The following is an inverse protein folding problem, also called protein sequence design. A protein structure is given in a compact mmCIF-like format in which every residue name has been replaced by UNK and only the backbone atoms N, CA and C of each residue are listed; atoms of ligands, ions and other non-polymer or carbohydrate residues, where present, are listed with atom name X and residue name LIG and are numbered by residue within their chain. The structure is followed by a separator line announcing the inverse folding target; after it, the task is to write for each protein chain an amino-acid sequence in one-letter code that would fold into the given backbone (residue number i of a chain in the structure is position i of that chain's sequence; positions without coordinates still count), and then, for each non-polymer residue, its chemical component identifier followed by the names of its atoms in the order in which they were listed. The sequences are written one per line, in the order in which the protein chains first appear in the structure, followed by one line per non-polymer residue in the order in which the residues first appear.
data_IF_840890700923
#
_entry.id   IF_840890700923
#
_cell.length_a   1.000
_cell.length_b   1.000
_cell.length_c   1.000
_cell.angle_alpha   90.00
_cell.angle_beta   90.00
_cell.angle_gamma   90.00
#
_symmetry.space_group_name_H-M   'P 1'
#
loop_
_entity.id
_entity.type
_entity.pdbx_description
1 polymer ?
#
# COMPACT_ATOMS: atom_id res chain seq x y z
N UNK A 1 7.55 4.64 -4.75
CA UNK A 1 6.94 3.14 -4.26
C UNK A 1 6.67 1.81 -5.79
N UNK A 2 5.50 2.32 -6.35
CA UNK A 2 5.33 1.72 -7.27
C UNK A 2 6.10 2.04 -8.82
N UNK A 3 7.83 2.63 -8.51
CA UNK A 3 8.43 2.36 -9.32
C UNK A 3 7.76 3.20 -10.75
N UNK A 4 7.67 4.36 -10.28
CA UNK A 4 7.03 5.31 -11.39
C UNK A 4 7.78 6.81 -11.50
N UNK A 5 8.53 6.41 -13.11
CA UNK A 5 9.56 7.61 -13.15
C UNK A 5 9.33 9.21 -13.34
N UNK A 6 7.66 9.74 -14.12
CA UNK A 6 7.34 11.10 -14.20
C UNK A 6 5.65 10.66 -13.34
N UNK A 7 5.32 11.64 -12.65
CA UNK A 7 3.94 11.76 -11.68
C UNK A 7 3.61 13.09 -12.06
N UNK A 8 2.38 13.31 -13.08
CA UNK A 8 1.92 14.84 -13.03
C UNK A 8 0.89 14.51 -11.80
N UNK A 9 1.26 15.46 -11.27
CA UNK A 9 0.69 16.46 -9.56
C UNK A 9 -0.45 16.97 -9.94
N UNK A 10 -0.31 18.27 -10.81
CA UNK A 10 -2.02 18.93 -10.84
C UNK A 10 -2.23 19.51 -12.61
N UNK A 11 -3.15 19.75 -13.23
CA UNK A 11 -3.63 19.52 -14.77
C UNK A 11 -4.29 21.41 -14.22
N UNK A 12 -4.06 22.04 -14.47
CA UNK A 12 -5.10 23.23 -14.64
C UNK A 12 -5.20 23.39 -16.10
N UNK A 13 -6.42 23.51 -16.11
CA UNK A 13 -7.09 23.31 -17.72
C UNK A 13 -7.08 25.36 -18.45
N UNK A 14 -7.08 26.23 -17.43
CA UNK A 14 -7.23 27.38 -17.54
C UNK A 14 -6.28 28.28 -16.76
N UNK A 15 -4.84 29.03 -16.30
CA UNK A 15 -3.95 28.33 -17.92
C UNK A 15 -3.80 27.31 -18.06
N UNK A 16 -4.19 26.29 -19.28
CA UNK A 16 -3.72 24.79 -20.38
C UNK A 16 -2.14 24.52 -19.23
N UNK A 17 -1.96 24.23 -18.04
CA UNK A 17 -0.57 24.17 -17.75
C UNK A 17 -0.74 22.94 -16.91
N UNK A 18 0.54 21.79 -16.56
CA UNK A 18 0.70 20.85 -15.82
C UNK A 18 2.15 20.81 -15.06
N UNK A 19 1.58 20.12 -13.76
CA UNK A 19 3.07 20.04 -12.98
C UNK A 19 3.22 18.87 -13.05
N UNK A 20 4.39 18.54 -13.18
CA UNK A 20 5.25 16.95 -12.73
C UNK A 20 6.16 17.23 -11.45
N UNK A 21 6.39 16.32 -11.10
CA UNK A 21 7.77 15.43 -10.05
C UNK A 21 8.00 14.09 -11.02
N UNK A 22 9.52 14.51 -10.69
CA UNK A 22 10.15 13.06 -11.35
C UNK A 22 10.79 12.46 -10.16
N UNK A 23 10.77 11.34 -10.58
CA UNK A 23 11.64 10.11 -9.14
C UNK A 23 12.97 10.70 -9.06
N UNK A 24 13.54 11.20 -10.01
CA UNK A 24 15.08 11.39 -9.83
C UNK A 24 14.86 12.47 -8.86
N UNK A 25 14.34 13.81 -8.93
CA UNK A 25 14.39 14.90 -8.29
C UNK A 25 14.10 14.75 -6.60
N UNK A 26 12.85 13.78 -6.64
CA UNK A 26 12.79 13.34 -5.63
C UNK A 26 14.06 12.59 -4.53
N UNK A 27 14.88 11.50 -5.09
CA UNK A 27 16.00 11.04 -4.57
C UNK A 27 17.02 11.59 -4.44
N UNK A 28 17.36 13.00 -5.20
CA UNK A 28 18.25 14.09 -5.07
C UNK A 28 17.90 14.96 -4.03
N UNK A 29 16.70 15.03 -3.93
CA UNK A 29 16.05 16.04 -2.57
C UNK A 29 16.40 14.84 -1.26
N UNK A 30 16.38 13.75 -1.33
CA UNK A 30 16.18 12.92 -0.33
C UNK A 30 17.87 12.09 0.33
N UNK A 31 18.63 12.97 -0.50
CA UNK A 31 19.98 12.86 -0.51
C UNK A 31 21.00 11.88 -1.06
N UNK A 32 20.41 11.40 -2.13
CA UNK A 32 20.73 10.06 -3.18
C UNK A 32 20.58 9.30 -2.73
N UNK A 33 19.61 8.87 -3.11
CA UNK A 33 18.44 7.62 -2.09
C UNK A 33 18.70 6.63 -3.80
N UNK A 34 19.56 5.45 -3.88
CA UNK A 34 19.04 4.59 -4.59
C UNK A 34 17.79 4.06 -5.39
N UNK A 35 17.40 3.51 -5.57
CA UNK A 35 15.76 3.08 -6.28
C UNK A 35 15.20 2.26 -5.02
N UNK A 36 16.15 1.50 -4.48
CA UNK A 36 15.70 0.06 -3.00
C UNK A 36 15.74 1.18 -1.99
N UNK A 37 16.62 1.79 -1.46
CA UNK A 37 16.88 2.81 -0.59
C UNK A 37 15.43 3.89 -0.28
N UNK A 38 14.98 4.26 -1.59
CA UNK A 38 14.10 5.22 -2.08
C UNK A 38 12.68 4.57 -1.62
N UNK A 39 12.58 3.60 -2.16
CA UNK A 39 11.18 2.36 -1.75
C UNK A 39 11.29 2.14 0.23
N UNK A 40 12.32 1.98 0.63
CA UNK A 40 12.34 1.77 2.12
C UNK A 40 11.82 2.65 2.68
N UNK A 41 12.43 3.72 2.32
CA UNK A 41 12.27 4.97 3.09
C UNK A 41 10.80 5.30 3.37
N UNK A 42 10.32 5.44 1.75
CA UNK A 42 8.92 5.46 1.53
C UNK A 42 7.79 4.92 2.45
N UNK A 43 8.42 3.56 2.20
CA UNK A 43 7.56 2.44 3.31
C UNK A 43 7.36 2.92 4.69
N UNK A 44 8.68 3.28 5.19
CA UNK A 44 8.55 3.97 6.65
C UNK A 44 7.95 4.97 6.81
N UNK A 45 7.76 6.33 5.85
CA UNK A 45 7.03 7.19 6.03
C UNK A 45 5.46 6.93 6.46
N UNK A 46 5.30 5.73 5.83
CA UNK A 46 3.87 5.38 5.95
C UNK A 46 2.93 5.27 4.81
N UNK A 47 2.23 4.33 4.59
CA UNK A 47 1.66 3.87 3.45
C UNK A 47 0.31 3.08 3.69
N UNK A 48 -0.76 2.98 2.76
CA UNK A 48 -2.09 1.79 2.95
C UNK A 48 -1.52 0.22 3.22
N UNK A 49 -0.12 0.52 3.33
CA UNK A 49 0.53 -1.23 3.12
C UNK A 49 0.93 -1.33 4.75
N UNK A 50 1.79 -0.09 5.14
CA UNK A 50 2.44 -0.14 6.41
C UNK A 50 2.31 1.42 6.90
N UNK A 51 1.49 0.63 8.43
CA UNK A 51 1.84 2.27 9.41
C UNK A 51 2.93 3.07 9.38
N UNK A 52 3.16 4.03 9.49
CA UNK A 52 4.46 4.88 9.73
C UNK A 52 5.74 4.37 10.87
N UNK A 53 6.63 4.46 10.59
CA UNK A 53 7.90 3.92 11.46
C UNK A 53 7.76 4.33 12.89
N UNK A 54 6.66 3.61 14.18
CA UNK A 54 6.81 4.21 15.12
C UNK A 54 8.04 5.23 15.92
N UNK A 55 8.88 5.02 15.44
CA UNK A 55 10.02 6.13 16.35
C UNK A 55 10.12 6.99 15.50
N UNK A 56 9.61 7.79 14.18
CA UNK A 56 9.49 8.43 13.72
C UNK A 56 8.12 9.82 14.07
N UNK A 57 7.35 9.17 14.67
CA UNK A 57 6.15 9.73 15.40
C UNK A 57 6.92 10.41 16.82
N UNK A 58 6.49 11.87 16.97
CA UNK A 58 7.28 11.95 18.23
C UNK A 58 6.06 11.94 19.48
N UNK A 59 6.60 11.40 20.64
CA UNK A 59 5.97 11.04 21.48
C UNK A 59 5.06 12.19 22.61
N UNK A 60 6.01 13.57 22.09
CA UNK A 60 5.47 14.64 22.85
C UNK A 60 4.35 15.16 22.50
N UNK A 61 4.32 14.71 21.01
CA UNK A 61 2.75 15.39 20.78
C UNK A 61 1.66 14.10 19.75
N UNK A 62 1.40 13.76 20.04
CA UNK A 62 0.70 12.25 19.64
C UNK A 62 -0.50 13.01 18.71
N UNK A 63 -0.07 12.94 17.09
CA UNK A 63 -0.98 13.22 15.80
C UNK A 63 -0.33 14.07 15.08
N UNK A 64 1.01 14.71 15.46
CA UNK A 64 2.09 15.49 14.57
C UNK A 64 2.45 14.30 13.77
N UNK A 65 2.34 14.25 12.42
CA UNK A 65 2.63 12.89 11.55
C UNK A 65 4.13 13.14 11.26
N UNK A 66 4.94 12.33 11.50
CA UNK A 66 6.55 12.07 11.29
C UNK A 66 6.43 12.94 9.93
N UNK A 67 7.74 13.83 10.03
CA UNK A 67 8.22 14.91 9.27
C UNK A 67 9.63 14.14 8.40
N UNK A 68 9.52 14.33 6.87
CA UNK A 68 10.70 13.51 5.95
C UNK A 68 12.00 14.28 7.14
N UNK A 69 11.80 15.68 7.29
CA UNK A 69 12.98 16.59 8.19
C UNK A 69 13.62 15.36 9.18
N UNK A 70 12.79 15.01 9.64
CA UNK A 70 12.80 14.77 11.17
C UNK A 70 13.49 12.88 10.82
N UNK A 71 12.60 12.26 10.42
CA UNK A 71 13.17 10.99 9.64
C UNK A 71 14.21 10.71 9.01
N UNK A 72 14.75 11.46 7.82
CA UNK A 72 15.77 10.99 7.44
C UNK A 72 17.15 10.82 7.86
N UNK A 73 17.28 12.20 8.70
CA UNK A 73 19.17 11.38 9.16
C UNK A 73 18.90 10.12 9.87
N UNK A 74 17.54 9.99 10.56
CA UNK A 74 17.51 8.35 11.26
C UNK A 74 17.73 7.85 10.28
N UNK A 75 17.22 7.69 9.35
CA UNK A 75 17.27 6.80 8.22
C UNK A 75 18.93 6.41 7.76
N UNK A 76 19.32 7.76 7.62
CA UNK A 76 20.83 7.79 7.42
C UNK A 76 21.80 7.56 8.34
N UNK A 77 21.56 6.79 9.80
CA UNK A 77 22.44 6.75 10.87
C UNK A 77 21.93 5.04 10.72
N UNK A 78 20.85 4.64 10.10
CA UNK A 78 20.93 3.18 10.06
C UNK A 78 21.74 2.73 8.88
N UNK A 79 22.38 3.60 7.95
CA UNK A 79 23.10 3.11 6.98
C UNK A 79 21.90 2.52 5.78
N UNK A 80 20.49 3.32 5.89
CA UNK A 80 19.84 3.70 4.42
C UNK A 80 19.31 2.40 3.98
N UNK A 81 19.17 1.80 5.21
CA UNK A 81 18.43 0.15 5.38
C UNK A 81 16.94 0.26 5.86
N UNK A 82 16.25 -0.48 5.56
CA UNK A 82 14.77 0.13 6.36
C UNK A 82 15.18 -1.17 7.41
N UNK A 83 15.72 -1.99 6.89
CA UNK A 83 15.78 -3.72 7.58
C UNK A 83 16.65 -3.41 9.07
N UNK A 84 18.00 -2.43 8.63
CA UNK A 84 18.96 -2.18 9.68
C UNK A 84 17.75 -1.51 10.65
N UNK A 85 17.51 -0.29 10.77
CA UNK A 85 16.92 0.90 11.29
C UNK A 85 16.00 -0.18 12.19
N UNK A 86 15.30 -1.11 11.47
CA UNK A 86 14.23 -1.91 12.73
C UNK A 86 14.66 -2.62 13.53
N UNK A 87 16.21 -3.21 12.91
CA UNK A 87 16.63 -4.29 13.93
C UNK A 87 17.50 -3.23 15.36
N UNK A 88 17.79 -2.28 14.96
CA UNK A 88 18.25 -1.13 16.03
C UNK A 88 17.51 -0.89 16.89
N UNK A 89 15.98 -0.95 16.66
CA UNK A 89 14.47 -0.29 17.62
C UNK A 89 13.83 -1.65 17.89
N UNK A 90 14.05 -2.83 17.77
CA UNK A 90 13.27 -4.17 17.81
C UNK A 90 13.04 -4.41 19.26
N UNK A 91 14.00 -3.77 20.14
CA UNK A 91 13.26 -3.95 21.56
C UNK A 91 12.36 -2.38 22.08
N UNK A 92 12.25 -1.99 21.04
CA UNK A 92 10.80 -0.69 21.43
C UNK A 92 9.81 -1.41 21.47
N UNK A 93 9.28 -1.08 22.57
CA UNK A 93 7.30 -1.79 23.11
C UNK A 93 6.87 -1.58 21.94
N UNK A 94 6.45 -0.32 21.47
CA UNK A 94 5.94 0.10 20.37
C UNK A 94 5.92 -1.19 18.83
N UNK A 95 7.21 -1.18 18.45
CA UNK A 95 7.55 -2.37 17.66
C UNK A 95 7.58 -3.47 17.45
N UNK A 96 7.65 -4.02 19.19
CA UNK A 96 6.35 -5.17 19.10
C UNK A 96 5.43 -5.55 19.37
N UNK A 97 4.61 -4.47 19.55
CA UNK A 97 3.07 -4.54 20.14
C UNK A 97 2.58 -5.02 18.53
N UNK A 98 3.54 -3.93 17.39
CA UNK A 98 2.95 -3.80 15.86
C UNK A 98 3.68 -5.10 15.25
N UNK A 99 4.27 -5.65 15.37
CA UNK A 99 5.83 -6.90 14.85
C UNK A 99 5.77 -5.87 13.66
N UNK A 100 6.21 -4.96 13.66
CA UNK A 100 6.46 -4.12 12.28
C UNK A 100 7.88 -4.26 11.29
N UNK A 101 8.19 -5.00 11.81
CA UNK A 101 9.46 -5.87 10.96
C UNK A 101 8.86 -7.20 10.18
N UNK A 102 8.02 -7.73 10.56
CA UNK A 102 7.23 -8.54 9.70
C UNK A 102 5.89 -7.64 8.96
N UNK A 103 5.40 -6.60 9.32
CA UNK A 103 4.26 -5.97 8.43
C UNK A 103 5.37 -5.00 7.42
N UNK A 104 6.78 -5.03 7.72
CA UNK A 104 7.14 -4.39 6.67
C UNK A 104 7.67 -4.78 5.63
N UNK A 105 8.33 -6.12 5.63
CA UNK A 105 8.54 -7.17 4.84
C UNK A 105 7.68 -7.95 3.60
N UNK A 106 6.40 -7.89 4.75
CA UNK A 106 4.91 -7.98 4.29
C UNK A 106 5.13 -6.75 2.68
N UNK A 107 4.57 -5.89 3.90
CA UNK A 107 3.78 -4.01 2.72
C UNK A 107 5.24 -4.46 1.49
N UNK A 108 7.02 -4.68 1.65
CA UNK A 108 7.71 -4.31 0.89
C UNK A 108 7.57 -5.69 -0.37
N UNK A 109 6.74 -6.78 0.02
CA UNK A 109 6.69 -8.02 -0.64
C UNK A 109 5.59 -6.88 -1.68
N UNK A 110 4.61 -6.85 -0.98
CA UNK A 110 3.52 -6.04 -1.82
C UNK A 110 3.62 -5.39 -2.85
N UNK A 111 4.84 -3.96 -2.82
CA UNK A 111 4.64 -3.71 -3.41
C UNK A 111 5.92 -4.29 -4.60
N UNK A 112 6.34 -4.63 -4.25
CA UNK A 112 7.24 -5.01 -5.42
C UNK A 112 6.97 -6.26 -5.93
N UNK A 113 6.03 -7.12 -5.57
CA UNK A 113 5.23 -7.68 -6.51
C UNK A 113 3.83 -7.39 -6.98
N UNK A 114 3.57 -6.08 -6.81
CA UNK A 114 2.43 -6.11 -6.93
C UNK A 114 1.53 -6.29 -8.33
N UNK A 115 0.25 -6.73 -8.13
CA UNK A 115 -0.52 -7.52 -9.52
C UNK A 115 -0.93 -6.53 -10.32
N UNK A 116 -0.86 -6.85 -11.33
CA UNK A 116 -1.49 -5.64 -12.38
C UNK A 116 -2.16 -6.77 -13.50
N UNK A 117 -3.04 -5.88 -14.45
CA UNK A 117 -3.82 -6.23 -15.51
C UNK A 117 -2.93 -5.68 -16.84
N UNK A 118 -1.99 -6.03 -17.45
CA UNK A 118 -1.27 -5.71 -18.92
C UNK A 118 -2.80 -5.81 -19.79
N UNK A 119 -2.06 -5.03 -21.00
CA UNK A 119 -2.77 -4.26 -22.25
C UNK A 119 -3.39 -5.66 -23.22
N UNK A 120 -2.43 -6.65 -22.94
CA UNK A 120 -2.84 -7.82 -23.51
C UNK A 120 -4.40 -8.75 -22.57
N UNK A 121 -4.81 -8.69 -21.53
CA UNK A 121 -5.73 -8.98 -20.56
C UNK A 121 -5.07 -9.68 -19.41
N UNK A 122 -3.60 -10.30 -19.74
CA UNK A 122 -3.04 -11.04 -18.65
C UNK A 122 -2.99 -10.52 -17.54
N UNK A 123 -3.61 -11.67 -16.64
CA UNK A 123 -2.71 -11.12 -15.10
C UNK A 123 -2.17 -11.58 -14.17
N UNK A 124 -1.24 -11.23 -13.39
CA UNK A 124 -0.12 -11.80 -12.95
C UNK A 124 1.02 -10.30 -12.02
N UNK A 125 1.83 -11.08 -11.43
CA UNK A 125 2.85 -10.05 -10.68
C UNK A 125 3.57 -9.28 -11.79
N UNK A 126 4.32 -8.05 -10.96
CA UNK A 126 5.71 -7.25 -11.67
C UNK A 126 6.48 -8.11 -12.07
N UNK A 127 6.88 -8.95 -11.29
CA UNK A 127 8.45 -9.82 -11.36
C UNK A 127 7.93 -11.18 -10.72
N UNK A 128 7.66 -11.92 -12.05
CA UNK A 128 7.20 -13.61 -11.34
C UNK A 128 8.32 -14.25 -10.75
N UNK A 129 9.33 -14.38 -11.78
CA UNK A 129 11.02 -15.22 -11.68
C UNK A 129 11.37 -14.80 -10.04
N UNK A 130 10.94 -14.33 -9.35
CA UNK A 130 11.77 -13.85 -8.20
C UNK A 130 10.74 -13.61 -6.73
N UNK A 131 9.35 -14.00 -7.67
CA UNK A 131 8.34 -14.17 -6.23
C UNK A 131 8.43 -15.56 -5.86
N UNK A 132 7.84 -15.83 -4.72
CA UNK A 132 8.04 -16.75 -3.61
C UNK A 132 6.79 -17.56 -3.82
N UNK A 133 6.51 -19.20 -3.90
CA UNK A 133 5.38 -20.19 -4.13
C UNK A 133 4.08 -19.22 -3.22
N UNK A 134 4.47 -18.85 -2.35
CA UNK A 134 3.77 -18.69 -0.75
C UNK A 134 2.94 -17.14 -0.88
N UNK A 135 3.22 -16.66 -2.37
CA UNK A 135 2.93 -15.17 -2.50
C UNK A 135 1.21 -14.98 -2.48
N UNK A 136 0.66 -16.08 -2.88
CA UNK A 136 -0.80 -16.21 -2.89
C UNK A 136 -1.32 -15.67 -1.55
N UNK A 137 -0.45 -15.91 -0.32
CA UNK A 137 -0.96 -15.41 0.94
C UNK A 137 -1.03 -13.77 1.26
N UNK A 138 -0.56 -13.44 0.45
CA UNK A 138 -0.60 -12.12 0.45
C UNK A 138 -1.28 -11.39 -0.33
N UNK A 139 -1.12 -11.50 -1.90
CA UNK A 139 -1.65 -10.80 -2.92
C UNK A 139 -3.39 -11.62 -3.13
N UNK A 140 -3.52 -12.92 -2.37
CA UNK A 140 -4.48 -13.36 -2.45
C UNK A 140 -4.71 -14.63 -3.90
N UNK A 141 -5.70 -15.38 -3.86
CA UNK A 141 -6.09 -16.21 -4.75
C UNK A 141 -6.42 -15.69 -6.62
N UNK A 142 -5.38 -16.18 -7.24
CA UNK A 142 -5.76 -15.73 -8.71
C UNK A 142 -7.18 -16.15 -8.82
N UNK A 143 -7.94 -15.25 -9.56
CA UNK A 143 -9.33 -15.54 -10.52
C UNK A 143 -9.26 -16.31 -12.05
N UNK A 144 -10.40 -16.47 -12.51
CA UNK A 144 -10.29 -16.92 -13.71
C UNK A 144 -9.74 -15.39 -14.37
N UNK A 145 -9.06 -15.48 -16.11
CA UNK A 145 -8.89 -13.93 -16.74
C UNK A 145 -10.26 -13.44 -17.22
N UNK A 146 -11.14 -13.99 -17.55
CA UNK A 146 -12.51 -13.50 -18.03
C UNK A 146 -12.87 -12.80 -17.06
N UNK A 147 -12.89 -13.34 -15.36
CA UNK A 147 -13.31 -11.86 -14.96
C UNK A 147 -12.74 -10.50 -14.21
N UNK A 148 -11.51 -10.98 -14.51
CA UNK A 148 -10.51 -9.93 -14.97
C UNK A 148 -10.71 -8.79 -16.24
N UNK A 149 -11.36 -9.77 -17.19
CA UNK A 149 -11.79 -8.90 -18.70
C UNK A 149 -12.86 -8.22 -18.35
N UNK A 150 -13.99 -8.64 -17.31
CA UNK A 150 -14.90 -8.12 -17.51
C UNK A 150 -15.09 -7.22 -16.59
N UNK A 151 -13.84 -6.77 -15.66
CA UNK A 151 -13.65 -5.66 -14.64
C UNK A 151 -13.33 -4.82 -15.24
N UNK A 152 -12.32 -5.09 -16.42
CA UNK A 152 -11.40 -4.62 -16.94
C UNK A 152 -12.16 -3.14 -17.93
N UNK A 153 -13.49 -3.95 -18.45
CA UNK A 153 -14.41 -3.55 -19.40
C UNK A 153 -15.50 -2.82 -18.72
N UNK A 154 -15.43 -2.81 -17.14
CA UNK A 154 -16.80 -2.09 -16.33
C UNK A 154 -17.94 -2.95 -16.42
N UNK A 155 -18.05 -3.89 -16.93
CA UNK A 155 -19.35 -4.91 -17.67
C UNK A 155 -19.60 -5.38 -15.90
N UNK A 156 -18.59 -5.62 -15.38
CA UNK A 156 -18.83 -6.23 -13.78
C UNK A 156 -18.21 -5.63 -12.57
N UNK A 157 -18.70 -5.35 -11.86
CA UNK A 157 -18.07 -4.33 -10.58
C UNK A 157 -17.19 -5.59 -9.70
N UNK A 158 -16.69 -4.92 -8.78
CA UNK A 158 -15.55 -5.53 -8.03
C UNK A 158 -16.02 -6.33 -7.43
N UNK A 159 -17.29 -6.24 -6.57
CA UNK A 159 -18.30 -7.01 -5.56
C UNK A 159 -18.53 -8.26 -6.16
N UNK A 160 -18.72 -8.16 -7.41
CA UNK A 160 -19.12 -10.11 -7.44
C UNK A 160 -17.86 -10.69 -7.28
N UNK A 161 -16.77 -10.72 -8.01
CA UNK A 161 -15.70 -11.24 -7.72
C UNK A 161 -15.67 -10.97 -6.09
N UNK A 162 -15.52 -9.86 -5.39
CA UNK A 162 -15.27 -10.52 -3.76
C UNK A 162 -16.53 -10.84 -3.06
N UNK A 163 -17.09 -11.61 -3.62
CA UNK A 163 -18.33 -11.72 -2.65
C UNK A 163 -17.96 -13.62 -3.07
N UNK A 164 -17.61 -13.90 -4.48
CA UNK A 164 -17.05 -15.44 -4.53
C UNK A 164 -15.97 -15.54 -3.70
N UNK A 165 -15.05 -14.45 -3.45
CA UNK A 165 -13.96 -14.79 -2.71
C UNK A 165 -14.24 -14.80 -1.11
N UNK A 166 -14.52 -14.33 -0.71
CA UNK A 166 -15.43 -14.37 1.03
C UNK A 166 -16.24 -15.16 1.16
N UNK A 167 -17.39 -15.57 -0.04
CA UNK A 167 -17.87 -16.24 0.57
C UNK A 167 -19.22 -15.67 1.20
N UNK A 168 -19.26 -15.15 1.04
CA UNK A 168 -19.93 -13.75 2.07
C UNK A 168 -20.50 -12.84 0.72
N UNK A 169 -22.00 -12.49 0.95
CA UNK A 169 -22.01 -11.78 0.19
C UNK A 169 -22.90 -9.96 1.41
N UNK A 170 -21.75 -9.07 1.01
CA UNK A 170 -22.54 -8.06 1.95
C UNK A 170 -23.12 -7.55 1.28
N UNK A 171 -24.55 -7.49 1.53
CA UNK A 171 -25.84 -6.22 1.32
C UNK A 171 -25.82 -5.07 2.22
N UNK A 172 -25.72 -4.22 1.36
CA UNK A 172 -25.92 -2.74 2.16
C UNK A 172 -27.17 -2.72 2.77
N UNK A 173 -27.42 -2.06 3.74
CA UNK A 173 -28.81 -1.56 4.09
C UNK A 173 -28.93 -0.09 2.87
N UNK A 174 -30.16 -0.14 2.56
CA UNK A 174 -31.10 0.72 2.12
C UNK A 174 -30.75 1.80 2.80
N UNK A 175 -30.63 3.28 1.64
CA UNK A 175 -30.52 4.41 2.42
C UNK A 175 -31.46 5.23 3.59
N UNK A 176 -30.81 5.16 4.88
CA UNK A 176 -31.51 5.89 5.23
C UNK A 176 -32.30 5.08 6.60
N UNK A 177 -31.98 3.67 6.68
CA UNK A 177 -32.37 2.58 7.57
C UNK A 177 -31.32 2.42 8.67
N UNK A 178 -32.04 3.26 9.96
CA UNK A 178 -31.34 2.40 10.79
C UNK A 178 -31.12 1.23 11.22
N UNK A 179 -30.10 1.00 12.17
CA UNK A 179 -29.77 -0.34 12.53
C UNK A 179 -30.49 -0.71 13.77
N UNK A 180 -31.97 -0.98 13.44
CA UNK A 180 -33.19 -1.51 14.53
C UNK A 180 -33.26 -2.99 14.23
N UNK A 181 -33.07 -3.26 15.60
CA UNK A 181 -33.68 -4.71 15.91
C UNK A 181 -34.56 -5.43 15.18
N UNK A 182 -35.97 -4.37 14.90
CA UNK A 182 -36.45 -5.17 14.04
C UNK A 182 -35.73 -5.50 12.64
N UNK A 183 -34.92 -4.75 11.79
CA UNK A 183 -34.46 -4.88 10.81
C UNK A 183 -33.73 -6.14 10.63
N UNK A 184 -32.86 -6.52 11.79
CA UNK A 184 -32.36 -7.85 11.94
C UNK A 184 -32.87 -8.85 11.95
N UNK A 185 -34.32 -8.93 12.69
CA UNK A 185 -35.14 -10.34 12.75
C UNK A 185 -35.46 -10.48 11.64
N UNK A 186 -35.55 -9.45 10.62
CA UNK A 186 -36.03 -9.49 9.06
C UNK A 186 -34.78 -10.53 8.30
N UNK A 187 -33.37 -10.58 8.45
CA UNK A 187 -32.80 -10.87 7.84
C UNK A 187 -32.71 -12.56 7.99
N UNK A 188 -32.99 -13.42 7.04
CA UNK A 188 -32.85 -14.62 7.25
C UNK A 188 -31.17 -15.37 7.50
N UNK A 189 -31.33 -16.07 8.62
CA UNK A 189 -30.19 -16.48 8.55
C UNK A 189 -28.87 -17.24 7.47
#
# INVERSE_FOLDING_TARGET
MFDVDKLITRIDADPAQFCWITKQTCQEELGRLSNEQFLDFCLLLGSLFLPTFPIFENPAFPGKGATIRDALPMFNSAGRSALSLCAQFEEDRRMQELQYTDRYKRAFMTVKHHVFVDTEGRVGPMDPENTSSDMHELIGQRLPEELYFYLSKGVLGADVPNYLTSGEVVVSRPLGVEDTEIYRQILPD
#
